data_IF_099393562908
#
_entry.id   IF_099393562908
#
_cell.length_a   1.000
_cell.length_b   1.000
_cell.length_c   1.000
_cell.angle_alpha   90.00
_cell.angle_beta   90.00
_cell.angle_gamma   90.00
#
_symmetry.space_group_name_H-M   'P 1'
#
loop_
_entity.id
_entity.type
_entity.pdbx_description
1 polymer ?
#
# COMPACT_ATOMS: atom_id res chain seq x y z
N UNK A 1 22.42 -17.37 8.69
CA UNK A 1 21.50 -17.07 7.33
C UNK A 1 19.88 -17.89 7.51
N UNK A 2 19.95 -18.93 8.14
CA UNK A 2 18.80 -19.49 8.23
C UNK A 2 17.28 -19.09 9.34
N UNK A 3 18.63 -18.64 10.98
CA UNK A 3 17.84 -17.89 11.78
C UNK A 3 17.44 -16.67 11.51
N UNK A 4 17.79 -15.94 10.05
CA UNK A 4 17.63 -14.64 9.87
C UNK A 4 16.42 -14.76 9.09
N UNK A 5 16.04 -15.49 8.14
CA UNK A 5 14.55 -15.48 7.72
C UNK A 5 13.84 -16.72 8.46
N UNK A 6 14.15 -17.17 9.34
CA UNK A 6 13.15 -17.88 10.78
C UNK A 6 12.63 -17.08 11.64
N UNK A 7 13.42 -15.97 11.68
CA UNK A 7 12.38 -14.29 12.36
C UNK A 7 11.67 -13.95 11.74
N UNK A 8 11.43 -13.89 10.57
CA UNK A 8 10.61 -13.08 9.65
C UNK A 8 8.80 -13.97 10.03
N UNK A 9 9.14 -15.62 9.82
CA UNK A 9 8.38 -16.47 9.48
C UNK A 9 7.17 -16.24 10.75
N UNK A 10 7.55 -15.32 12.55
CA UNK A 10 6.33 -14.88 13.30
C UNK A 10 5.81 -13.76 12.78
N UNK A 11 6.73 -12.77 12.20
CA UNK A 11 5.55 -11.64 11.51
C UNK A 11 4.66 -12.08 10.73
N UNK A 12 5.31 -12.47 9.45
CA UNK A 12 4.24 -13.11 8.36
C UNK A 12 2.90 -14.03 9.06
N UNK A 13 3.19 -14.33 9.44
CA UNK A 13 2.66 -15.55 10.18
C UNK A 13 1.28 -14.61 11.35
N UNK A 14 1.47 -13.46 11.67
CA UNK A 14 0.52 -11.95 12.62
C UNK A 14 -0.07 -12.04 11.63
N UNK A 15 0.54 -10.81 10.50
CA UNK A 15 0.00 -10.62 9.17
C UNK A 15 -1.05 -11.30 8.73
N UNK A 16 -0.70 -12.73 8.50
CA UNK A 16 -1.82 -13.63 7.79
C UNK A 16 -2.68 -13.74 8.42
N UNK A 17 -2.71 -14.03 10.15
CA UNK A 17 -4.31 -14.08 10.74
C UNK A 17 -4.60 -12.74 11.18
N UNK A 18 -4.27 -11.68 10.91
CA UNK A 18 -4.49 -10.26 10.61
C UNK A 18 -5.45 -9.83 9.58
N UNK A 19 -4.79 -10.37 8.15
CA UNK A 19 -5.22 -10.37 7.11
C UNK A 19 -7.47 -10.78 7.10
N UNK A 20 -6.91 -12.63 8.02
CA UNK A 20 -7.78 -13.46 7.69
C UNK A 20 -9.21 -12.92 8.62
N UNK A 21 -8.96 -11.37 9.47
CA UNK A 21 -9.68 -10.59 10.34
C UNK A 21 -10.55 -9.42 9.61
N UNK A 22 -10.17 -9.43 8.57
CA UNK A 22 -9.99 -7.99 7.82
C UNK A 22 -11.32 -8.51 6.64
N UNK A 23 -12.20 -7.84 6.83
CA UNK A 23 -13.43 -7.18 6.02
C UNK A 23 -12.72 -6.98 4.43
N UNK A 24 -13.71 -8.14 3.34
CA UNK A 24 -13.11 -7.29 1.89
C UNK A 24 -13.20 -6.37 1.83
N UNK A 25 -12.80 -5.56 0.49
CA UNK A 25 -12.64 -4.45 0.19
C UNK A 25 -13.81 -3.90 -0.33
N UNK A 26 -14.86 -3.24 0.12
CA UNK A 26 -16.21 -2.65 -0.51
C UNK A 26 -15.93 -2.61 -2.00
N UNK A 27 -15.07 -1.73 -2.48
CA UNK A 27 -15.21 -1.40 -3.72
C UNK A 27 -14.26 -2.38 -4.83
N UNK A 28 -13.93 -3.43 -4.23
CA UNK A 28 -13.73 -5.12 -4.98
C UNK A 28 -15.06 -5.82 -4.93
N UNK A 29 -15.56 -5.65 -4.02
CA UNK A 29 -16.84 -6.79 -4.25
C UNK A 29 -17.92 -5.76 -5.03
N UNK A 30 -17.76 -4.36 -4.90
CA UNK A 30 -18.88 -3.54 -6.14
C UNK A 30 -17.73 -4.30 -7.58
N UNK A 31 -16.84 -3.98 -7.87
CA UNK A 31 -16.65 -4.06 -9.12
C UNK A 31 -16.38 -5.77 -9.46
N UNK A 32 -16.43 -6.65 -8.69
CA UNK A 32 -16.82 -8.08 -8.95
C UNK A 32 -18.19 -8.18 -9.46
N UNK A 33 -19.30 -7.71 -8.38
CA UNK A 33 -20.88 -7.52 -9.26
C UNK A 33 -20.85 -6.80 -10.48
N UNK A 34 -19.84 -6.15 -11.08
CA UNK A 34 -20.01 -5.17 -12.98
C UNK A 34 -19.52 -5.97 -13.60
N UNK A 35 -18.38 -6.96 -13.14
CA UNK A 35 -17.49 -8.04 -13.71
C UNK A 35 -18.28 -9.37 -13.98
N UNK A 36 -19.78 -9.15 -13.02
CA UNK A 36 -20.51 -10.62 -13.06
C UNK A 36 -20.18 -11.78 -12.93
N UNK A 37 -18.94 -11.82 -11.78
CA UNK A 37 -18.50 -12.93 -11.17
C UNK A 37 -19.75 -12.98 -9.87
N UNK A 38 -20.78 -13.42 -10.09
CA UNK A 38 -21.77 -13.92 -9.01
C UNK A 38 -23.03 -12.82 -9.08
N UNK A 39 -23.94 -13.11 -8.19
CA UNK A 39 -25.13 -12.67 -7.85
C UNK A 39 -24.59 -11.28 -7.44
N UNK A 40 -25.42 -10.22 -8.24
CA UNK A 40 -24.96 -8.59 -8.46
C UNK A 40 -25.71 -8.35 -6.18
N UNK A 41 -26.55 -8.65 -6.30
CA UNK A 41 -27.68 -8.65 -5.19
C UNK A 41 -26.62 -8.82 -3.85
N UNK A 42 -25.92 -10.08 -4.15
CA UNK A 42 -24.82 -10.82 -2.86
C UNK A 42 -23.86 -10.45 -2.30
N UNK A 43 -23.36 -9.20 -3.37
CA UNK A 43 -22.34 -8.75 -3.58
C UNK A 43 -22.22 -7.40 -3.42
N UNK A 44 -23.71 -7.02 -3.73
CA UNK A 44 -23.88 -5.74 -3.31
C UNK A 44 -24.04 -5.17 -1.51
N UNK A 45 -24.64 -6.41 -0.81
CA UNK A 45 -25.34 -6.77 0.63
C UNK A 45 -23.52 -6.96 1.38
N UNK A 46 -22.36 -7.67 0.68
CA UNK A 46 -20.90 -8.42 1.03
C UNK A 46 -20.62 -6.48 1.17
N UNK A 47 -20.56 -5.87 0.03
CA UNK A 47 -20.28 -4.62 0.21
C UNK A 47 -20.69 -3.39 1.33
N UNK A 48 -22.15 -3.58 1.45
CA UNK A 48 -22.52 -2.73 2.38
C UNK A 48 -22.35 -2.99 3.79
N UNK A 49 -21.91 -4.78 3.84
CA UNK A 49 -21.39 -4.84 5.23
C UNK A 49 -19.92 -4.48 5.63
N UNK A 50 -19.28 -4.71 4.83
CA UNK A 50 -17.84 -4.28 4.44
C UNK A 50 -17.69 -2.80 5.45
N UNK A 51 -18.50 -1.67 4.41
CA UNK A 51 -18.75 -0.82 4.49
C UNK A 51 -19.14 -0.19 5.91
N UNK A 52 -19.81 -0.73 6.14
CA UNK A 52 -20.49 -0.64 8.34
C UNK A 52 -19.38 -0.51 8.82
N UNK A 53 -18.93 -2.00 8.71
CA UNK A 53 -17.43 -2.23 9.42
C UNK A 53 -16.90 -1.06 9.75
N UNK A 54 -16.20 -0.82 8.54
CA UNK A 54 -15.30 0.32 8.41
C UNK A 54 -15.41 1.75 8.87
N UNK A 55 -16.97 1.86 8.87
CA UNK A 55 -17.51 3.62 8.99
C UNK A 55 -17.61 3.38 10.56
N UNK A 56 -18.06 1.82 11.04
CA UNK A 56 -18.73 1.98 12.42
C UNK A 56 -20.09 2.44 12.69
N UNK A 57 -20.65 1.92 13.51
CA UNK A 57 -22.34 1.79 13.86
C UNK A 57 -23.13 3.07 13.56
N UNK A 58 -22.09 4.17 13.59
CA UNK A 58 -22.76 5.72 13.87
C UNK A 58 -23.28 5.72 12.34
N UNK A 59 -23.25 5.08 11.53
CA UNK A 59 -23.38 5.52 9.63
C UNK A 59 -24.91 5.24 9.62
N UNK A 60 -25.24 6.09 9.31
CA UNK A 60 -26.83 6.46 8.64
C UNK A 60 -26.74 4.99 7.43
N UNK A 61 -28.03 4.19 7.52
CA UNK A 61 -28.19 3.26 6.64
C UNK A 61 -28.47 3.79 4.74
N UNK A 62 -28.99 4.90 4.87
CA UNK A 62 -29.04 6.22 4.04
C UNK A 62 -28.17 6.57 3.42
N UNK A 63 -27.08 6.89 4.60
CA UNK A 63 -25.82 7.61 3.87
C UNK A 63 -24.84 6.30 3.22
N UNK A 64 -24.95 4.77 3.95
CA UNK A 64 -24.07 3.83 3.19
C UNK A 64 -24.53 3.31 2.06
N UNK A 65 -25.88 3.81 2.04
CA UNK A 65 -26.40 2.87 0.77
C UNK A 65 -26.30 3.86 -0.83
N UNK A 66 -26.37 5.38 -0.48
CA UNK A 66 -25.73 6.47 -1.22
C UNK A 66 -24.64 6.49 -1.53
N UNK A 67 -23.53 6.50 -0.95
CA UNK A 67 -22.18 5.78 -1.25
C UNK A 67 -21.87 4.77 -2.22
N UNK A 68 -22.93 3.50 -1.54
CA UNK A 68 -22.80 2.51 -2.97
C UNK A 68 -22.87 2.36 -3.75
N UNK A 69 -24.04 3.28 -4.02
CA UNK A 69 -24.63 3.97 -5.47
C UNK A 69 -23.56 4.54 -6.10
N UNK A 70 -23.72 5.46 -5.32
CA UNK A 70 -22.42 6.43 -6.01
C UNK A 70 -21.13 5.31 -6.60
N UNK A 71 -20.33 4.71 -5.74
CA UNK A 71 -19.55 3.25 -6.24
C UNK A 71 -19.88 2.62 -7.14
N UNK A 72 -20.85 1.86 -7.33
CA UNK A 72 -21.09 1.39 -7.99
C UNK A 72 -21.64 2.09 -9.32
N UNK A 73 -21.82 3.25 -9.88
CA UNK A 73 -21.93 4.53 -10.81
C UNK A 73 -20.81 4.55 -11.04
N UNK A 74 -19.58 4.69 -10.57
CA UNK A 74 -18.94 5.61 -10.79
C UNK A 74 -17.75 3.93 -11.51
N UNK A 75 -17.97 3.04 -10.85
CA UNK A 75 -17.14 1.87 -11.24
C UNK A 75 -18.01 1.31 -12.91
N UNK A 76 -18.95 1.36 -12.57
CA UNK A 76 -19.86 1.23 -14.32
C UNK A 76 -19.63 2.02 -15.09
N UNK A 77 -19.46 3.12 -14.89
CA UNK A 77 -18.93 4.06 -15.80
C UNK A 77 -17.36 3.96 -16.32
N UNK A 78 -16.60 3.45 -15.36
CA UNK A 78 -15.00 3.29 -15.73
C UNK A 78 -14.94 2.04 -16.31
N UNK A 79 -15.90 0.96 -15.97
CA UNK A 79 -15.69 -0.45 -16.41
C UNK A 79 -16.51 -0.45 -17.96
N UNK A 80 -17.66 0.39 -18.25
CA UNK A 80 -17.98 0.39 -19.68
C UNK A 80 -16.98 1.27 -20.32
N UNK A 81 -16.07 2.28 -20.07
CA UNK A 81 -15.00 2.90 -20.73
C UNK A 81 -14.04 1.95 -21.08
N UNK A 82 -13.85 1.15 -19.70
CA UNK A 82 -12.09 0.22 -20.33
C UNK A 82 -12.69 -0.97 -20.78
N UNK A 83 -13.29 -1.12 -21.90
CA UNK A 83 -12.79 -2.20 -22.85
C UNK A 83 -11.42 -2.66 -22.97
N UNK A 84 -11.25 -3.89 -21.82
CA UNK A 84 -10.76 -4.81 -21.89
C UNK A 84 -9.04 -3.80 -22.36
N UNK A 85 -8.75 -3.52 -21.26
CA UNK A 85 -7.41 -2.20 -21.14
C UNK A 85 -6.34 -2.84 -21.21
N UNK A 86 -5.75 -3.25 -22.47
CA UNK A 86 -4.39 -3.36 -23.18
C UNK A 86 -2.96 -2.81 -22.22
N UNK A 87 -2.48 -3.31 -21.90
CA UNK A 87 -1.37 -2.82 -21.54
C UNK A 87 -0.51 -1.58 -22.15
N UNK A 88 -0.85 -1.59 -23.30
CA UNK A 88 -0.29 -0.61 -24.59
C UNK A 88 -1.12 0.68 -24.52
N UNK A 89 -2.34 1.03 -23.70
CA UNK A 89 -3.07 2.13 -23.24
C UNK A 89 -2.14 2.79 -22.56
N UNK A 90 -1.57 2.12 -21.45
CA UNK A 90 -1.17 3.18 -20.59
C UNK A 90 0.24 3.86 -21.17
N UNK A 91 0.57 3.26 -22.20
CA UNK A 91 1.37 4.22 -23.38
C UNK A 91 0.84 5.53 -23.94
N UNK A 92 -0.59 5.48 -24.37
CA UNK A 92 -1.30 6.32 -24.96
C UNK A 92 -2.21 7.43 -24.16
N UNK A 93 -1.90 8.86 -24.65
CA UNK A 93 -2.75 9.72 -24.30
C UNK A 93 -2.06 10.22 -22.91
N UNK A 94 -3.20 10.64 -22.21
CA UNK A 94 -3.37 11.00 -20.69
C UNK A 94 -2.73 10.46 -19.89
N UNK A 95 -2.42 9.16 -19.79
CA UNK A 95 -2.12 8.10 -19.05
C UNK A 95 -0.26 8.28 -18.97
N UNK A 96 -0.17 8.11 -19.92
CA UNK A 96 1.63 8.34 -20.17
C UNK A 96 1.91 9.65 -19.77
N UNK A 97 1.41 10.38 -19.21
CA UNK A 97 1.88 11.89 -18.16
C UNK A 97 1.43 11.68 -17.10
N UNK A 98 1.05 10.30 -16.41
CA UNK A 98 0.78 9.65 -15.03
C UNK A 98 2.21 8.68 -15.00
N UNK A 99 2.09 8.10 -15.92
CA UNK A 99 3.12 7.23 -15.93
C UNK A 99 4.48 7.52 -16.05
N UNK A 100 4.99 8.93 -16.59
CA UNK A 100 6.37 9.29 -16.55
C UNK A 100 6.65 10.38 -15.17
N UNK A 101 5.60 10.66 -14.82
CA UNK A 101 5.39 11.28 -13.44
C UNK A 101 5.65 10.32 -12.57
N UNK A 102 4.81 8.90 -12.35
CA UNK A 102 5.42 8.30 -11.33
C UNK A 102 6.52 7.44 -11.58
N UNK A 103 6.81 6.90 -12.74
CA UNK A 103 7.98 6.27 -12.83
C UNK A 103 9.12 6.85 -12.65
N UNK A 104 9.43 8.56 -13.22
CA UNK A 104 10.06 9.63 -12.55
C UNK A 104 10.70 9.67 -11.54
N UNK A 105 9.44 9.45 -10.68
CA UNK A 105 9.74 9.98 -9.20
C UNK A 105 9.91 8.38 -8.45
N UNK A 106 10.04 7.33 -8.68
CA UNK A 106 10.73 6.14 -8.64
C UNK A 106 12.12 6.31 -9.01
N UNK A 107 12.20 6.44 -10.25
CA UNK A 107 13.88 6.55 -10.43
C UNK A 107 14.31 7.26 -9.71
N UNK A 108 14.05 8.95 -9.46
CA UNK A 108 14.55 9.72 -8.59
C UNK A 108 14.89 8.94 -7.21
N UNK A 109 13.94 8.27 -7.14
CA UNK A 109 13.95 7.46 -5.10
C UNK A 109 15.02 6.52 -5.51
N UNK A 110 15.03 5.81 -6.39
CA UNK A 110 15.99 4.94 -7.10
C UNK A 110 17.69 5.51 -5.92
N UNK A 111 17.49 6.19 -7.36
CA UNK A 111 19.14 7.34 -7.77
C UNK A 111 19.39 7.61 -6.84
N UNK A 112 18.57 7.88 -5.32
CA UNK A 112 19.42 8.98 -4.58
C UNK A 112 19.80 7.92 -3.44
N UNK A 113 19.86 6.44 -3.67
CA UNK A 113 20.38 5.20 -3.38
C UNK A 113 20.15 4.72 -1.67
N UNK A 114 19.00 5.08 -1.67
CA UNK A 114 19.06 4.84 -0.02
C UNK A 114 18.97 3.35 0.22
N UNK A 115 18.73 2.36 -0.72
CA UNK A 115 19.15 0.75 -0.36
C UNK A 115 20.45 0.74 0.03
N UNK A 116 21.13 1.55 -1.27
CA UNK A 116 22.74 1.55 -1.36
C UNK A 116 23.10 1.84 -0.15
N UNK A 117 22.92 3.07 0.39
CA UNK A 117 23.45 3.69 1.36
C UNK A 117 23.56 2.56 3.25
N UNK A 118 22.33 2.30 3.05
CA UNK A 118 22.36 1.39 4.20
C UNK A 118 23.62 0.02 4.02
N UNK A 119 23.20 -0.50 2.52
CA UNK A 119 23.94 -1.68 2.30
C UNK A 119 25.26 -1.56 2.64
N UNK A 120 26.32 -0.34 1.96
CA UNK A 120 27.33 -0.11 2.35
C UNK A 120 28.19 1.02 3.21
N UNK A 121 27.05 1.19 4.05
CA UNK A 121 27.57 2.09 5.70
C UNK A 121 27.92 1.30 6.34
N UNK A 122 28.07 0.00 6.94
CA UNK A 122 29.04 -0.75 7.24
C UNK A 122 30.51 -0.76 6.58
N UNK A 123 30.86 -0.80 5.37
CA UNK A 123 32.00 -0.70 4.96
C UNK A 123 32.77 0.55 4.63
N UNK A 124 32.13 1.72 4.47
CA UNK A 124 32.08 3.01 4.98
C UNK A 124 32.53 3.16 6.01
N UNK A 125 32.00 2.46 7.33
CA UNK A 125 32.48 2.78 8.45
C UNK A 125 33.26 1.82 9.22
N UNK A 126 33.71 1.15 8.73
CA UNK A 126 35.16 0.04 8.49
C UNK A 126 36.30 0.93 7.96
N UNK A 127 36.18 1.23 6.53
CA UNK A 127 37.33 2.35 6.08
C UNK A 127 37.66 3.80 6.62
N UNK A 128 36.44 3.81 7.06
CA UNK A 128 36.98 5.33 7.95
C UNK A 128 37.42 4.66 9.70
N UNK A 129 38.06 3.79 9.87
CA UNK A 129 38.76 3.27 11.35
C UNK A 129 38.13 2.46 12.30
N UNK A 130 36.61 2.22 11.90
CA UNK A 130 36.33 1.41 13.04
C UNK A 130 36.00 -0.08 12.82
N UNK A 131 37.12 -0.46 13.60
CA UNK A 131 37.58 -1.73 12.92
C UNK A 131 36.52 -2.70 13.78
N UNK A 132 35.35 -2.69 14.79
CA UNK A 132 35.11 -3.55 15.64
C UNK A 132 33.34 -3.73 14.79
N UNK A 133 33.19 -5.19 14.34
CA UNK A 133 31.75 -5.20 14.02
C UNK A 133 30.90 -4.53 14.64
N UNK A 134 30.88 -4.41 15.95
CA UNK A 134 29.93 -4.11 17.21
C UNK A 134 29.69 -1.94 17.26
N UNK A 135 30.70 -1.91 16.63
CA UNK A 135 30.26 -0.01 16.55
C UNK A 135 29.71 -0.18 14.67
N UNK A 136 29.48 -0.63 13.78
CA UNK A 136 29.29 -0.86 12.35
C UNK A 136 27.68 -0.74 12.92
N UNK A 137 27.41 -1.96 13.65
CA UNK A 137 25.87 -2.69 13.77
C UNK A 137 25.20 -1.34 15.18
N UNK A 138 25.85 -0.56 15.50
CA UNK A 138 25.40 0.70 16.22
C UNK A 138 24.80 2.01 15.65
N UNK A 139 25.82 1.73 14.48
CA UNK A 139 25.49 3.14 13.89
C UNK A 139 24.79 2.84 12.87
N UNK A 140 24.42 1.57 12.28
CA UNK A 140 23.37 1.36 11.30
C UNK A 140 21.85 1.35 12.37
N UNK A 141 21.54 0.84 13.77
CA UNK A 141 20.60 1.02 14.53
C UNK A 141 20.33 2.67 14.55
N UNK A 142 21.31 3.54 14.86
CA UNK A 142 21.08 4.73 14.77
C UNK A 142 20.35 5.55 13.78
N UNK A 143 20.80 4.77 12.18
CA UNK A 143 20.48 5.30 11.07
C UNK A 143 18.97 4.90 11.06
N UNK A 144 18.83 3.53 11.74
CA UNK A 144 17.59 3.12 11.42
C UNK A 144 16.21 4.16 12.49
N UNK A 145 16.65 4.22 13.79
CA UNK A 145 15.89 5.02 14.17
C UNK A 145 15.83 6.54 13.72
N UNK A 146 16.90 6.80 12.98
CA UNK A 146 16.66 8.17 12.61
C UNK A 146 15.43 8.31 11.64
N UNK A 147 15.58 7.30 10.43
CA UNK A 147 14.73 7.09 9.18
C UNK A 147 13.18 6.65 10.50
N UNK A 148 12.80 6.09 11.10
CA UNK A 148 11.67 5.84 11.54
C UNK A 148 10.80 7.61 12.55
N UNK A 149 11.99 8.04 13.12
CA UNK A 149 11.37 8.72 13.58
C UNK A 149 11.54 10.24 12.78
N UNK A 150 11.70 10.47 11.46
CA UNK A 150 11.91 11.37 10.24
C UNK A 150 9.65 10.39 9.62
N UNK A 151 9.95 9.37 9.69
CA UNK A 151 8.33 9.10 9.15
C UNK A 151 7.64 9.37 9.76
N UNK A 152 7.78 9.08 10.91
CA UNK A 152 6.69 9.67 12.24
C UNK A 152 5.88 10.55 12.05
N UNK A 153 6.99 11.85 11.89
CA UNK A 153 6.81 13.09 11.94
C UNK A 153 6.33 13.65 10.17
N UNK A 154 6.68 13.05 9.24
CA UNK A 154 5.94 13.05 8.24
C UNK A 154 4.39 13.02 8.54
N UNK A 155 4.48 11.68 8.52
CA UNK A 155 2.76 11.10 8.98
C UNK A 155 1.99 12.02 9.63
N UNK A 156 2.28 12.32 11.15
CA UNK A 156 1.76 13.65 11.57
C UNK A 156 1.67 14.64 11.40
N UNK A 157 2.71 15.16 10.50
CA UNK A 157 2.69 16.85 9.58
C UNK A 157 1.77 16.26 8.31
N UNK A 158 1.64 15.34 7.81
CA UNK A 158 0.56 15.07 7.19
C UNK A 158 -1.48 14.99 7.04
N UNK A 159 -1.66 14.43 8.76
CA UNK A 159 -2.65 14.07 9.23
C UNK A 159 -2.78 15.18 9.72
N UNK A 160 -2.13 16.27 10.17
CA UNK A 160 -2.60 17.42 11.00
C UNK A 160 -3.19 18.62 10.06
N UNK A 161 -3.07 18.24 8.16
CA UNK A 161 -3.28 19.26 7.17
C UNK A 161 -4.44 19.32 6.50
#
# INVERSE_FOLDING_TARGET
WRYMFGFSAPLAAIMAVGMWSLPPSPRWLLLRAVQGKGPMEDNKKKAMNALRRLKGPSASDKVLTDEIENNLSSIKAAYADQAEGSIFQVFEGASLKAFTIGGGLVLFQQITGQPSVLYYATSILQTAGFTTASDAAKVSILIGLFKVSRCLKSTILEDGR
#
